data_IF_489498678452
#
_entry.id   IF_489498678452
#
_cell.length_a   1.000
_cell.length_b   1.000
_cell.length_c   1.000
_cell.angle_alpha   90.00
_cell.angle_beta   90.00
_cell.angle_gamma   90.00
#
_symmetry.space_group_name_H-M   'P 1'
#
loop_
_entity.id
_entity.type
_entity.pdbx_description
1 polymer ?
#
# COMPACT_ATOMS: atom_id res chain seq x y z
N UNK A 1 8.34 0.92 3.16
CA UNK A 1 7.80 0.08 4.03
C UNK A 1 8.78 -1.56 3.63
N UNK A 2 9.55 -1.98 5.20
CA UNK A 2 10.56 -3.13 4.33
C UNK A 2 10.03 -4.28 4.24
N UNK A 3 10.12 -4.99 2.79
CA UNK A 3 10.04 -6.45 2.88
C UNK A 3 10.91 -7.24 2.99
N UNK A 4 10.44 -8.78 2.90
CA UNK A 4 11.22 -9.66 2.90
C UNK A 4 12.39 -9.70 1.89
N UNK A 5 13.85 -9.55 1.82
CA UNK A 5 14.93 -9.59 0.83
C UNK A 5 14.99 -10.69 0.50
N UNK A 6 14.73 -12.12 1.20
CA UNK A 6 14.90 -13.50 1.24
C UNK A 6 16.62 -13.65 1.27
N UNK A 7 17.27 -12.32 1.62
CA UNK A 7 18.88 -12.37 1.62
C UNK A 7 19.16 -11.69 2.98
N UNK A 8 20.06 -12.40 4.03
CA UNK A 8 20.94 -11.43 5.30
C UNK A 8 21.36 -10.63 5.35
N UNK A 9 21.97 -10.15 3.63
CA UNK A 9 22.73 -9.22 3.43
C UNK A 9 22.21 -7.78 2.81
N UNK A 10 20.67 -7.75 2.33
CA UNK A 10 20.00 -7.07 2.27
C UNK A 10 18.88 -6.53 2.30
N UNK A 11 18.68 -5.64 2.03
CA UNK A 11 17.18 -4.82 2.85
C UNK A 11 16.36 -4.63 1.27
N UNK A 12 14.82 -4.77 1.07
CA UNK A 12 14.33 -4.13 0.04
C UNK A 12 13.12 -3.63 1.02
N UNK A 13 13.33 -2.61 0.52
CA UNK A 13 11.60 -1.59 0.99
C UNK A 13 11.22 -0.80 -0.18
N UNK A 14 9.25 -0.80 -0.45
CA UNK A 14 8.71 -0.17 -0.99
C UNK A 14 8.80 1.00 -0.43
N UNK A 15 8.71 2.16 -1.79
CA UNK A 15 8.52 3.61 -1.64
C UNK A 15 7.59 3.99 -2.17
N UNK A 16 7.09 4.79 -1.67
CA UNK A 16 5.76 5.29 -1.57
C UNK A 16 5.46 6.83 -1.14
N UNK A 17 4.89 7.49 -2.04
CA UNK A 17 4.09 9.02 -1.45
C UNK A 17 4.96 9.93 -2.65
N UNK A 18 4.39 10.88 -2.11
CA UNK A 18 4.98 12.33 -3.35
C UNK A 18 6.47 12.43 -3.35
N UNK A 19 7.15 12.80 -4.69
CA UNK A 19 7.96 12.45 -5.51
C UNK A 19 8.44 14.26 -5.70
N UNK A 20 8.21 14.57 -4.37
CA UNK A 20 8.46 16.29 -3.81
C UNK A 20 7.93 16.67 -5.01
N UNK A 21 6.71 16.57 -5.22
CA UNK A 21 5.86 17.63 -6.11
C UNK A 21 6.36 17.05 -7.94
N UNK A 22 7.18 16.66 -7.93
CA UNK A 22 7.66 16.38 -9.19
C UNK A 22 7.17 15.44 -10.06
N UNK A 23 6.21 15.52 -11.03
CA UNK A 23 5.40 14.13 -12.06
C UNK A 23 5.92 14.45 -13.38
N UNK A 24 5.66 13.17 -14.30
CA UNK A 24 5.49 12.51 -13.63
C UNK A 24 6.35 11.69 -12.79
N UNK A 25 6.19 10.36 -12.00
CA UNK A 25 7.36 9.56 -11.55
C UNK A 25 6.71 7.83 -11.25
N UNK A 26 7.84 6.91 -11.39
CA UNK A 26 7.75 5.41 -11.61
C UNK A 26 7.11 5.29 -10.31
N UNK A 27 6.65 4.17 -9.70
CA UNK A 27 6.68 3.36 -8.81
C UNK A 27 8.12 2.52 -8.23
N UNK A 28 8.37 3.10 -6.85
CA UNK A 28 9.71 2.64 -6.08
C UNK A 28 9.55 1.96 -5.60
N UNK A 29 11.53 0.79 -5.22
CA UNK A 29 12.07 0.60 -4.33
C UNK A 29 13.50 0.79 -4.31
N UNK A 30 13.33 0.65 -2.39
CA UNK A 30 14.76 0.31 -2.39
C UNK A 30 15.68 -0.45 -2.23
N UNK A 31 16.87 -0.77 -2.41
CA UNK A 31 17.65 -1.83 -2.26
C UNK A 31 18.82 -1.29 -1.95
N UNK A 32 19.68 -2.16 -0.57
CA UNK A 32 20.44 -1.37 0.49
C UNK A 32 21.35 -2.76 0.79
N UNK A 33 22.67 -2.42 0.71
CA UNK A 33 23.37 -3.89 1.53
C UNK A 33 24.07 -3.63 2.59
N UNK A 34 23.62 -4.22 3.73
CA UNK A 34 24.28 -4.28 4.62
C UNK A 34 25.55 -4.79 5.27
N UNK A 35 25.74 -4.08 6.16
CA UNK A 35 27.17 -4.44 7.23
C UNK A 35 28.72 -3.84 5.86
N UNK A 36 28.25 -2.92 5.29
CA UNK A 36 28.97 -2.47 4.04
C UNK A 36 28.98 -0.37 4.44
N UNK A 37 30.25 -0.16 4.33
CA UNK A 37 30.38 1.63 4.19
C UNK A 37 29.67 2.26 2.81
N UNK A 38 29.89 3.48 2.59
CA UNK A 38 29.11 4.16 1.82
C UNK A 38 29.64 4.06 0.28
N UNK A 39 30.61 3.37 0.37
CA UNK A 39 31.59 3.05 -1.16
C UNK A 39 30.94 1.80 -1.35
N UNK A 40 30.37 0.90 -0.77
CA UNK A 40 30.16 -0.30 -0.84
C UNK A 40 31.39 -1.76 -0.62
N UNK A 41 32.10 -0.87 0.34
CA UNK A 41 33.30 -1.53 0.84
C UNK A 41 32.56 -2.13 2.35
N UNK A 42 33.61 -2.70 3.09
CA UNK A 42 33.48 -3.61 4.59
C UNK A 42 33.81 -2.34 5.14
N UNK A 43 32.82 -1.23 5.99
CA UNK A 43 32.75 -0.80 7.17
C UNK A 43 33.87 -0.30 7.78
N UNK A 44 34.64 1.14 8.09
CA UNK A 44 35.55 1.45 9.30
C UNK A 44 35.57 0.71 10.54
N UNK A 45 36.38 0.08 11.21
CA UNK A 45 36.27 -0.25 12.70
C UNK A 45 35.95 1.61 13.44
N UNK A 46 36.74 2.29 13.19
CA UNK A 46 36.42 3.74 13.57
C UNK A 46 35.23 4.53 13.19
N UNK A 47 34.45 3.63 12.17
CA UNK A 47 32.96 4.05 11.71
C UNK A 47 31.91 5.04 12.97
N UNK A 48 31.52 6.34 12.48
CA UNK A 48 30.26 6.52 13.58
C UNK A 48 29.84 5.72 14.04
N UNK A 49 29.20 6.14 14.94
CA UNK A 49 27.88 4.94 15.80
C UNK A 49 26.44 5.41 14.59
N UNK A 50 26.74 6.53 14.05
CA UNK A 50 25.43 6.58 12.88
C UNK A 50 25.85 5.69 11.90
N UNK A 51 26.74 5.86 11.50
CA UNK A 51 27.36 5.01 10.03
C UNK A 51 27.34 2.93 10.85
N UNK A 52 27.36 3.36 11.66
CA UNK A 52 27.15 1.47 12.04
C UNK A 52 25.53 1.25 12.00
N UNK A 53 24.85 2.22 12.52
CA UNK A 53 23.45 1.79 12.78
C UNK A 53 23.22 1.47 11.23
N UNK A 54 23.09 2.71 10.58
CA UNK A 54 22.95 3.04 8.82
C UNK A 54 23.10 1.49 8.12
N UNK A 55 24.81 1.09 8.27
CA UNK A 55 25.28 0.03 7.51
C UNK A 55 24.70 -1.04 8.23
N UNK A 56 24.45 -1.48 8.90
CA UNK A 56 24.02 -2.90 9.59
C UNK A 56 22.19 -2.65 9.22
N UNK A 57 21.67 -1.77 8.75
CA UNK A 57 20.06 -1.70 8.38
C UNK A 57 20.05 -1.95 6.87
N UNK A 58 21.49 -1.65 6.40
CA UNK A 58 21.19 -1.38 4.27
C UNK A 58 21.22 -0.34 4.41
N UNK A 59 21.09 1.09 4.88
CA UNK A 59 20.40 2.57 4.59
C UNK A 59 22.18 3.20 4.07
N UNK A 60 22.93 2.55 4.47
CA UNK A 60 24.51 3.68 4.38
C UNK A 60 24.55 3.21 2.96
N UNK A 61 24.22 2.03 2.07
CA UNK A 61 24.59 1.61 1.02
C UNK A 61 23.77 1.31 0.35
N UNK A 62 23.08 1.87 -1.14
CA UNK A 62 21.63 1.19 -1.43
C UNK A 62 21.55 2.36 -3.22
N UNK A 63 20.39 1.76 -3.45
CA UNK A 63 19.93 2.88 -4.86
C UNK A 63 18.86 2.69 -4.60
N UNK A 64 17.64 3.75 -4.90
CA UNK A 64 16.39 3.61 -5.59
C UNK A 64 15.77 3.24 -7.25
N UNK A 65 15.52 2.29 -7.26
CA UNK A 65 15.15 1.66 -8.60
C UNK A 65 13.26 2.12 -8.52
N UNK A 66 13.17 2.71 -10.04
CA UNK A 66 11.99 3.01 -10.75
C UNK A 66 11.62 1.66 -11.36
N UNK A 67 9.97 1.33 -11.52
CA UNK A 67 9.46 0.88 -12.09
C UNK A 67 9.60 0.50 -13.65
N UNK A 68 9.89 0.05 -14.59
CA UNK A 68 10.34 0.02 -16.12
C UNK A 68 9.42 -1.35 -17.08
N UNK A 69 8.79 -0.69 -18.10
CA UNK A 69 8.32 -1.57 -19.04
C UNK A 69 9.44 -1.66 -20.27
N UNK A 70 9.42 -3.07 -20.20
CA UNK A 70 9.83 -3.63 -22.13
C UNK A 70 9.00 -2.59 -22.72
N UNK A 71 9.85 -1.57 -24.03
CA UNK A 71 9.70 -0.69 -25.43
C UNK A 71 8.22 -1.25 -25.83
N UNK A 72 8.52 -3.02 -26.16
CA UNK A 72 7.35 -3.13 -27.15
C UNK A 72 6.40 -4.14 -25.91
N UNK A 73 6.15 -3.71 -24.94
CA UNK A 73 5.41 -4.33 -24.37
C UNK A 73 3.97 -2.97 -23.73
N UNK A 74 4.54 -1.63 -24.34
CA UNK A 74 3.33 -0.56 -23.26
C UNK A 74 2.16 -0.81 -24.32
N UNK A 75 2.27 -1.66 -25.89
CA UNK A 75 0.86 -1.43 -26.24
C UNK A 75 -0.04 -2.66 -25.96
N UNK A 76 0.00 -3.43 -24.87
CA UNK A 76 -0.09 -4.54 -24.39
C UNK A 76 -1.01 -3.97 -23.38
N UNK A 77 -0.41 -3.02 -22.49
CA UNK A 77 -1.06 -1.80 -21.37
C UNK A 77 -2.25 -0.69 -22.58
N UNK A 78 -2.19 -0.37 -24.01
CA UNK A 78 -2.86 0.19 -24.60
C UNK A 78 -2.76 1.62 -24.73
N UNK A 79 -1.09 1.74 -24.53
CA UNK A 79 -0.21 3.05 -24.57
C UNK A 79 0.15 2.65 -26.40
N UNK A 80 -0.05 3.63 -26.81
CA UNK A 80 0.44 3.49 -28.17
C UNK A 80 1.45 4.39 -28.24
N UNK A 81 1.81 5.69 -27.85
CA UNK A 81 3.07 6.48 -27.29
C UNK A 81 3.56 6.29 -25.95
N UNK A 82 5.20 6.17 -26.34
CA UNK A 82 5.60 5.86 -24.84
C UNK A 82 6.13 7.81 -24.81
N UNK A 83 5.33 8.09 -23.50
CA UNK A 83 5.72 9.84 -23.37
C UNK A 83 6.20 9.87 -21.76
N UNK A 84 7.22 9.98 -21.87
CA UNK A 84 7.44 10.63 -19.96
C UNK A 84 6.86 11.60 -19.28
N UNK A 85 6.50 12.78 -20.37
CA UNK A 85 5.36 13.40 -19.41
C UNK A 85 4.17 13.27 -19.64
N UNK A 86 3.71 11.97 -19.89
CA UNK A 86 2.41 11.51 -19.75
C UNK A 86 2.27 10.25 -18.75
N UNK A 87 1.61 10.52 -17.69
CA UNK A 87 0.82 9.94 -16.44
C UNK A 87 0.69 8.07 -17.33
N UNK A 88 1.67 8.14 -17.96
CA UNK A 88 1.05 6.14 -18.84
C UNK A 88 0.84 5.25 -17.78
N UNK A 89 1.26 5.35 -16.66
CA UNK A 89 0.23 4.01 -15.64
C UNK A 89 -1.17 4.34 -15.49
N UNK A 90 -1.59 5.64 -15.16
CA UNK A 90 -2.70 6.30 -14.83
C UNK A 90 -3.49 5.75 -16.15
N UNK A 91 -3.45 5.94 -17.17
CA UNK A 91 -4.09 5.48 -18.40
C UNK A 91 -4.30 4.08 -18.64
N UNK A 92 -3.11 3.48 -18.34
CA UNK A 92 -2.97 1.79 -18.16
C UNK A 92 -4.32 1.61 -17.45
N UNK A 93 -4.49 2.07 -16.06
CA UNK A 93 -5.33 1.98 -14.94
C UNK A 93 -6.63 2.54 -15.10
N UNK A 94 -6.65 3.51 -15.85
CA UNK A 94 -8.24 3.80 -16.49
C UNK A 94 -8.59 2.92 -17.66
N UNK A 95 -8.30 2.53 -18.04
CA UNK A 95 -8.26 1.65 -19.38
C UNK A 95 -9.11 0.11 -18.99
N UNK A 96 -9.64 -0.24 -18.82
CA UNK A 96 -10.69 -1.67 -18.39
C UNK A 96 -10.85 -2.67 -19.66
N UNK A 97 -10.18 -2.38 -20.74
CA UNK A 97 -9.77 -3.05 -21.84
C UNK A 97 -7.67 -3.78 -21.91
N UNK A 98 -7.14 -2.85 -20.74
CA UNK A 98 -5.63 -3.47 -20.56
C UNK A 98 -5.90 -4.59 -19.68
N UNK A 99 -4.81 -5.51 -20.46
CA UNK A 99 -4.13 -6.84 -19.72
C UNK A 99 -4.23 -6.68 -18.01
N UNK A 100 -4.07 -7.51 -17.81
CA UNK A 100 -4.09 -7.67 -15.79
C UNK A 100 -3.16 -7.87 -15.12
N UNK A 101 -2.29 -8.33 -15.87
CA UNK A 101 -0.92 -9.06 -15.54
C UNK A 101 0.47 -9.03 -16.79
N UNK A 102 1.37 -7.88 -16.52
CA UNK A 102 2.70 -8.35 -17.10
C UNK A 102 3.76 -8.31 -16.50
N UNK A 103 4.96 -8.45 -17.09
CA UNK A 103 6.47 -8.14 -16.29
C UNK A 103 7.19 -6.59 -16.48
N UNK A 104 7.66 -6.59 -15.66
CA UNK A 104 8.63 -5.16 -15.53
C UNK A 104 9.84 -5.91 -14.57
N UNK A 105 10.76 -4.74 -15.16
CA UNK A 105 12.05 -4.52 -13.86
C UNK A 105 12.16 -2.99 -13.49
N UNK A 106 12.58 -3.02 -11.88
CA UNK A 106 13.08 -1.95 -11.61
C UNK A 106 14.74 -1.71 -11.80
N UNK A 107 14.54 -0.55 -12.63
CA UNK A 107 16.29 -0.21 -12.24
C UNK A 107 16.50 1.09 -11.79
N UNK A 108 17.91 1.00 -11.55
CA UNK A 108 18.12 2.54 -10.73
C UNK A 108 18.56 3.81 -11.96
N UNK A 109 18.64 4.58 -11.41
CA UNK A 109 19.41 6.20 -12.14
C UNK A 109 21.00 6.06 -12.22
N UNK A 110 21.40 7.17 -12.64
CA UNK A 110 22.75 7.15 -12.53
C UNK A 110 23.23 7.85 -10.95
N UNK A 111 22.08 8.25 -10.27
CA UNK A 111 22.20 8.94 -9.31
C UNK A 111 22.59 8.36 -8.24
N UNK A 112 24.20 7.98 -7.09
CA UNK A 112 24.34 7.32 -6.17
C UNK A 112 24.40 8.27 -4.84
N UNK A 113 23.74 8.25 -3.89
CA UNK A 113 23.97 8.89 -2.85
C UNK A 113 25.79 9.06 -1.84
N UNK A 114 26.20 10.27 -1.85
CA UNK A 114 27.57 10.10 -1.46
C UNK A 114 27.67 10.30 -0.30
N UNK A 115 26.95 10.35 0.89
CA UNK A 115 27.18 10.55 2.27
C UNK A 115 26.30 11.51 3.02
N UNK A 116 26.59 11.67 4.10
CA UNK A 116 26.41 13.05 4.81
C UNK A 116 27.08 14.13 4.60
N UNK A 117 28.48 14.07 3.85
CA UNK A 117 29.76 15.27 3.93
C UNK A 117 29.30 16.09 2.89
N UNK A 118 27.95 15.67 1.96
CA UNK A 118 27.37 16.35 1.03
C UNK A 118 25.65 16.39 0.83
N UNK A 119 24.94 17.39 1.48
CA UNK A 119 23.77 17.41 1.74
C UNK A 119 23.58 17.52 -0.02
N UNK A 120 22.71 16.96 -0.97
CA UNK A 120 22.35 17.29 -2.38
C UNK A 120 21.04 17.95 -2.21
N UNK A 121 20.98 18.73 -2.44
CA UNK A 121 19.21 19.12 -3.33
C UNK A 121 18.54 18.13 -4.18
N UNK A 122 17.85 18.54 -3.83
CA UNK A 122 16.45 17.35 -4.82
C UNK A 122 16.62 17.43 -6.23
N UNK A 123 16.43 18.62 -6.76
CA UNK A 123 16.97 18.65 -8.33
C UNK A 123 18.78 17.81 -8.61
N UNK A 124 19.31 17.45 -7.77
CA UNK A 124 20.43 16.89 -8.38
C UNK A 124 20.51 14.93 -7.42
N UNK A 125 19.27 14.66 -7.32
CA UNK A 125 18.87 13.67 -6.69
C UNK A 125 17.72 12.68 -7.94
N UNK A 126 18.08 11.33 -7.97
CA UNK A 126 17.27 10.22 -8.62
C UNK A 126 15.82 11.37 -8.89
N UNK A 127 15.25 11.97 -8.02
CA UNK A 127 13.30 12.60 -8.19
C UNK A 127 13.74 13.36 -9.93
N UNK A 128 14.80 13.87 -10.49
CA UNK A 128 14.29 14.33 -11.60
C UNK A 128 15.14 13.87 -12.96
N UNK A 129 15.70 12.47 -12.54
CA UNK A 129 15.98 11.85 -13.59
C UNK A 129 14.91 10.72 -13.57
N UNK A 130 13.92 10.42 -13.38
CA UNK A 130 13.18 9.09 -14.18
C UNK A 130 12.58 9.98 -15.57
N UNK A 131 12.56 10.90 -15.97
CA UNK A 131 11.68 11.62 -17.13
C UNK A 131 13.18 12.00 -17.82
N UNK A 132 13.98 11.64 -17.36
CA UNK A 132 15.11 12.19 -18.62
C UNK A 132 15.52 11.06 -19.43
N UNK A 133 15.53 11.37 -20.69
CA UNK A 133 15.63 10.15 -22.01
C UNK A 133 16.89 9.38 -22.00
N UNK A 134 18.31 10.69 -21.28
CA UNK A 134 19.45 9.60 -21.12
C UNK A 134 19.25 8.67 -19.67
N UNK A 135 18.44 8.68 -18.81
CA UNK A 135 18.26 7.56 -17.82
C UNK A 135 17.64 6.13 -17.82
N UNK A 136 16.99 6.51 -19.59
CA UNK A 136 16.32 5.36 -19.68
C UNK A 136 16.95 4.29 -19.85
N UNK A 137 16.86 2.93 -19.13
CA UNK A 137 17.70 1.90 -19.45
C UNK A 137 17.02 0.86 -20.86
N UNK A 138 18.20 0.47 -21.78
CA UNK A 138 18.24 -0.22 -22.68
C UNK A 138 16.90 -0.82 -22.83
N UNK A 139 16.25 -0.62 -24.11
CA UNK A 139 15.29 -1.39 -24.41
C UNK A 139 14.00 -1.03 -23.23
N UNK A 140 13.84 -0.37 -22.23
CA UNK A 140 13.30 -0.52 -21.70
C UNK A 140 12.61 1.26 -21.14
N UNK A 141 11.78 1.83 -20.43
CA UNK A 141 11.11 3.23 -20.39
C UNK A 141 10.90 2.75 -18.87
N UNK A 142 10.83 4.02 -18.26
CA UNK A 142 9.80 4.05 -16.44
C UNK A 142 8.66 4.11 -16.62
N UNK A 143 7.79 3.34 -16.10
CA UNK A 143 6.88 3.54 -16.26
C UNK A 143 5.93 4.34 -15.38
N UNK A 144 6.20 5.60 -15.99
CA UNK A 144 5.69 6.79 -15.05
C UNK A 144 4.13 6.86 -14.87
N UNK A 145 3.78 7.47 -13.84
CA UNK A 145 2.04 7.84 -13.47
C UNK A 145 1.71 9.00 -12.74
N UNK A 146 1.30 9.06 -11.27
CA UNK A 146 0.70 10.16 -10.73
C UNK A 146 1.61 9.72 -9.43
N UNK A 147 2.51 10.85 -8.96
CA UNK A 147 3.61 10.79 -7.99
C UNK A 147 2.26 10.14 -6.59
N UNK A 148 1.48 10.60 -6.00
CA UNK A 148 0.40 10.40 -5.25
C UNK A 148 0.40 8.73 -5.10
N UNK A 149 0.94 7.82 -4.15
CA UNK A 149 1.12 6.67 -4.08
C UNK A 149 1.03 6.42 -3.03
N UNK A 150 0.17 6.24 -2.09
CA UNK A 150 0.18 6.04 -0.40
C UNK A 150 -0.34 4.55 0.18
N UNK A 151 0.08 4.43 1.04
CA UNK A 151 0.53 3.44 1.92
C UNK A 151 0.52 1.94 1.64
N UNK A 152 1.43 1.65 0.47
CA UNK A 152 1.63 -0.14 0.15
C UNK A 152 1.27 -1.02 1.69
N UNK A 153 1.25 -2.02 1.20
CA UNK A 153 0.87 -3.36 1.99
C UNK A 153 1.18 -4.31 1.66
N UNK A 154 2.84 -5.20 2.67
CA UNK A 154 3.53 -6.24 2.62
C UNK A 154 2.77 -7.75 2.37
N UNK A 155 2.98 -8.29 2.03
CA UNK A 155 2.76 -9.57 2.50
C UNK A 155 3.11 -9.94 3.29
N UNK A 156 2.06 -10.47 4.20
CA UNK A 156 2.24 -11.13 5.95
C UNK A 156 3.32 -12.31 5.84
N UNK A 157 2.98 -12.87 4.51
CA UNK A 157 3.92 -14.72 4.25
C UNK A 157 5.35 -13.76 4.50
N UNK A 158 6.08 -14.30 5.24
CA UNK A 158 7.75 -13.79 4.69
C UNK A 158 7.85 -14.62 3.87
N UNK A 159 7.78 -16.08 3.42
CA UNK A 159 7.75 -16.46 2.40
C UNK A 159 7.93 -16.19 0.71
N UNK A 160 7.57 -15.16 0.70
CA UNK A 160 6.78 -14.26 -0.62
C UNK A 160 7.97 -12.84 -0.39
N UNK A 161 7.80 -11.43 -1.74
CA UNK A 161 8.56 -11.05 -1.90
C UNK A 161 7.61 -9.82 -2.56
N UNK A 162 6.62 -9.98 -1.81
CA UNK A 162 5.50 -8.80 -3.01
C UNK A 162 4.46 -7.93 -1.77
N UNK A 163 4.48 -6.83 -2.82
CA UNK A 163 3.27 -5.98 -1.67
C UNK A 163 2.14 -5.66 -2.94
N UNK A 164 0.78 -4.81 -2.13
CA UNK A 164 0.36 -4.07 -2.71
C UNK A 164 0.15 -2.68 -2.57
N UNK A 165 -0.08 -2.21 -4.07
CA UNK A 165 0.40 -0.37 -3.89
C UNK A 165 -0.99 0.53 -4.58
N UNK A 166 -1.77 1.10 -3.21
CA UNK A 166 -3.05 2.14 -3.77
C UNK A 166 -2.59 3.11 -4.81
N UNK A 167 -2.94 3.55 -5.57
CA UNK A 167 -2.75 4.23 -6.53
C UNK A 167 -4.11 5.37 -6.23
N UNK A 168 -3.86 6.20 -5.31
CA UNK A 168 -4.37 7.11 -4.66
C UNK A 168 -5.31 8.61 -5.75
N UNK A 169 -4.87 9.12 -6.55
CA UNK A 169 -5.14 9.88 -7.75
C UNK A 169 -6.20 9.72 -8.17
N UNK A 170 -6.17 8.65 -8.94
CA UNK A 170 -6.79 8.20 -9.89
C UNK A 170 -7.62 7.34 -9.91
N UNK A 171 -7.67 6.57 -8.08
CA UNK A 171 -7.63 4.85 -7.69
C UNK A 171 -7.56 4.10 -8.57
N UNK A 172 -7.46 2.64 -8.07
CA UNK A 172 -7.40 1.43 -8.09
C UNK A 172 -5.65 0.98 -7.34
N UNK A 173 -6.03 -0.48 -7.42
CA UNK A 173 -4.46 -1.02 -6.72
C UNK A 173 -3.76 -2.45 -7.67
N UNK A 174 -2.73 -2.15 -7.25
CA UNK A 174 -1.92 -3.05 -8.05
C UNK A 174 -0.87 -3.85 -7.20
N UNK A 175 -0.49 -5.23 -7.03
CA UNK A 175 -0.02 -5.99 -6.69
C UNK A 175 1.67 -6.70 -7.66
N UNK A 176 2.40 -6.29 -7.02
CA UNK A 176 3.75 -6.24 -7.28
C UNK A 176 4.53 -7.14 -6.60
N UNK A 177 5.27 -8.57 -7.83
CA UNK A 177 6.13 -9.58 -7.35
C UNK A 177 7.27 -9.64 -7.42
N UNK A 178 8.21 -9.49 -6.78
CA UNK A 178 9.80 -9.69 -7.29
C UNK A 178 9.89 -11.12 -7.42
N UNK A 179 10.10 -11.58 -9.12
CA UNK A 179 10.15 -13.11 -9.09
C UNK A 179 11.97 -13.42 -8.93
N UNK A 180 13.00 -12.63 -9.23
CA UNK A 180 14.30 -13.10 -9.08
C UNK A 180 15.02 -12.42 -8.26
N UNK A 181 14.96 -11.54 -7.24
CA UNK A 181 15.87 -11.11 -6.58
C UNK A 181 16.87 -11.91 -6.16
N UNK A 182 16.88 -12.38 -5.70
CA UNK A 182 18.12 -13.56 -4.86
C UNK A 182 19.21 -14.03 -5.88
N UNK A 183 18.96 -14.56 -6.92
CA UNK A 183 19.53 -14.74 -8.24
C UNK A 183 20.04 -13.69 -8.82
N UNK A 184 19.39 -12.18 -8.37
CA UNK A 184 20.01 -10.98 -9.52
C UNK A 184 21.06 -10.44 -8.51
N UNK A 185 21.26 -10.76 -6.85
CA UNK A 185 21.89 -10.03 -6.48
C UNK A 185 22.99 -10.90 -5.97
N UNK A 186 22.74 -12.37 -6.64
CA UNK A 186 24.22 -13.12 -6.39
C UNK A 186 24.72 -13.45 -7.73
N UNK A 187 24.42 -13.03 -9.01
CA UNK A 187 25.08 -12.43 -9.96
C UNK A 187 25.88 -11.37 -9.35
N UNK A 188 25.31 -10.49 -8.96
CA UNK A 188 26.46 -9.14 -8.65
C UNK A 188 27.61 -9.45 -7.49
N UNK A 189 27.60 -10.57 -6.84
CA UNK A 189 28.44 -10.78 -5.85
C UNK A 189 30.04 -11.37 -6.54
N UNK A 190 30.26 -11.85 -8.07
CA UNK A 190 31.38 -11.87 -8.39
C UNK A 190 31.94 -11.19 -9.30
N UNK A 191 31.34 -9.86 -9.57
CA UNK A 191 32.61 -8.72 -9.57
C UNK A 191 32.11 -7.34 -9.07
N UNK A 192 32.89 -5.99 -8.86
CA UNK A 192 33.04 -5.15 -8.35
C UNK A 192 31.86 -4.07 -8.40
N UNK A 193 30.56 -4.63 -8.55
CA UNK A 193 29.39 -3.77 -8.60
C UNK A 193 28.44 -4.71 -7.89
N UNK A 194 28.64 -3.72 -6.80
CA UNK A 194 27.73 -4.59 -5.28
C UNK A 194 26.12 -4.31 -4.85
N UNK A 195 25.63 -3.65 -5.94
CA UNK A 195 23.91 -3.70 -6.14
C UNK A 195 23.42 -4.60 -7.08
N UNK A 196 21.99 -4.83 -7.32
CA UNK A 196 21.65 -5.45 -8.47
C UNK A 196 21.81 -4.53 -9.86
N UNK A 197 21.66 -4.65 -10.93
CA UNK A 197 21.73 -4.02 -12.47
C UNK A 197 19.92 -3.68 -11.97
N UNK A 198 19.44 -4.39 -11.94
CA UNK A 198 17.94 -4.51 -12.41
C UNK A 198 16.86 -5.28 -11.14
N UNK A 199 15.93 -5.63 -10.63
CA UNK A 199 15.37 -6.44 -10.21
C UNK A 199 13.92 -6.55 -10.91
N UNK A 200 13.83 -7.84 -11.22
CA UNK A 200 13.15 -8.82 -12.11
C UNK A 200 11.41 -8.94 -11.23
N UNK A 201 10.01 -8.28 -11.66
CA UNK A 201 8.76 -8.42 -11.12
C UNK A 201 7.83 -8.41 -11.95
N UNK A 202 6.52 -8.98 -11.29
CA UNK A 202 5.52 -9.25 -11.62
C UNK A 202 4.61 -7.78 -11.73
N UNK A 203 3.53 -7.51 -12.15
CA UNK A 203 2.75 -6.58 -11.81
C UNK A 203 1.23 -7.23 -11.74
N UNK A 204 0.35 -7.43 -11.09
CA UNK A 204 -1.29 -7.39 -11.35
C UNK A 204 -2.03 -6.70 -10.99
N UNK A 205 -2.82 -6.29 -11.70
CA UNK A 205 -3.89 -4.94 -11.62
C UNK A 205 -4.96 -5.71 -10.96
N UNK A 206 -5.54 -5.28 -9.72
CA UNK A 206 -5.98 -5.82 -8.71
C UNK A 206 -7.59 -5.46 -8.72
N UNK A 207 -7.66 -4.15 -9.06
CA UNK A 207 -8.37 -2.92 -9.40
C UNK A 207 -8.10 -2.15 -10.03
N UNK A 208 -9.30 -1.82 -11.36
CA UNK A 208 -8.66 -0.70 -12.65
C UNK A 208 -8.91 0.66 -11.93
N UNK A 209 -8.90 2.08 -12.27
CA UNK A 209 -9.06 3.04 -12.12
C UNK A 209 -10.76 3.83 -12.53
N UNK A 210 -11.59 2.34 -13.43
CA UNK A 210 -12.58 3.00 -14.28
C UNK A 210 -13.31 2.39 -13.21
N UNK A 211 -14.98 3.22 -13.75
CA UNK A 211 -16.44 3.13 -13.32
C UNK A 211 -16.45 1.35 -13.75
N UNK A 212 -17.37 0.53 -12.34
CA UNK A 212 -17.70 -0.58 -13.14
C UNK A 212 -16.15 -1.53 -11.97
N UNK A 213 -15.10 -1.00 -11.76
CA UNK A 213 -13.73 -1.73 -11.18
C UNK A 213 -14.31 -1.93 -10.02
N UNK A 214 -15.08 -1.58 -9.50
CA UNK A 214 -15.26 -2.25 -7.65
C UNK A 214 -16.29 -1.52 -7.38
N UNK A 215 -17.55 -2.57 -6.93
CA UNK A 215 -18.85 -2.28 -6.00
C UNK A 215 -18.36 -3.20 -5.06
N UNK A 216 -19.15 -2.53 -3.83
CA UNK A 216 -18.88 -3.04 -2.11
C UNK A 216 -20.26 -3.50 -1.97
N UNK A 217 -20.50 -4.82 -1.26
CA UNK A 217 -21.45 -5.33 -1.01
C UNK A 217 -21.70 -4.61 0.66
N UNK A 218 -22.21 -3.98 0.96
CA UNK A 218 -23.33 -3.28 2.01
C UNK A 218 -24.28 -4.13 2.61
N UNK A 219 -24.84 -5.25 2.37
CA UNK A 219 -25.95 -5.98 3.09
C UNK A 219 -26.56 -4.95 4.47
N UNK A 220 -27.35 -3.51 3.95
CA UNK A 220 -27.93 -2.93 4.74
C UNK A 220 -27.55 -2.27 6.06
N UNK A 221 -26.19 -2.51 5.77
CA UNK A 221 -25.23 -1.68 6.83
C UNK A 221 -24.76 -0.09 6.46
N UNK A 222 -24.57 -0.32 5.14
CA UNK A 222 -23.86 0.74 4.63
C UNK A 222 -24.69 2.21 3.96
N UNK A 223 -25.95 2.68 4.63
CA UNK A 223 -26.82 3.47 4.50
C UNK A 223 -26.33 5.03 4.44
N UNK A 224 -26.78 5.82 3.00
CA UNK A 224 -25.89 7.18 3.05
C UNK A 224 -27.09 7.99 3.75
N UNK A 225 -26.62 9.16 4.45
CA UNK A 225 -27.59 9.81 4.78
C UNK A 225 -28.72 10.58 3.84
N UNK A 226 -27.77 10.93 2.75
CA UNK A 226 -29.09 11.21 1.86
C UNK A 226 -30.08 10.64 1.08
N UNK A 227 -29.79 9.53 1.33
CA UNK A 227 -30.38 8.33 0.62
C UNK A 227 -28.87 7.46 -0.37
N UNK A 228 -29.74 6.00 -0.55
CA UNK A 228 -28.92 5.29 -1.56
C UNK A 228 -27.47 4.21 -0.28
N UNK A 229 -26.58 4.15 -0.53
CA UNK A 229 -25.78 2.77 0.24
C UNK A 229 -24.12 3.20 -0.43
N UNK A 230 -23.64 3.08 0.84
CA UNK A 230 -22.27 3.20 0.39
C UNK A 230 -21.35 1.50 -1.23
N UNK A 231 -22.18 1.22 -1.39
CA UNK A 231 -22.24 0.21 -2.94
C UNK A 231 -21.10 0.79 -3.74
N UNK A 232 -21.44 2.02 -4.21
CA UNK A 232 -20.48 3.13 -5.28
C UNK A 232 -20.06 4.41 -4.33
N UNK A 233 -19.11 5.11 -4.64
CA UNK A 233 -18.77 6.73 -4.45
C UNK A 233 -20.15 7.32 -4.37
N UNK A 234 -20.06 8.54 -3.58
CA UNK A 234 -21.09 9.89 -3.32
C UNK A 234 -21.69 10.05 -4.90
N UNK A 235 -20.78 9.98 -5.86
CA UNK A 235 -21.79 10.23 -7.29
C UNK A 235 -22.34 9.16 -8.10
N UNK A 236 -21.96 7.68 -7.56
CA UNK A 236 -22.42 6.74 -7.96
C UNK A 236 -21.58 5.98 -8.90
N UNK A 237 -20.62 6.29 -9.00
CA UNK A 237 -19.40 5.71 -9.66
C UNK A 237 -18.82 4.24 -8.69
N UNK A 238 -18.82 3.16 -9.65
CA UNK A 238 -18.45 1.78 -8.90
C UNK A 238 -16.78 1.50 -9.41
N UNK A 239 -15.87 2.42 -8.13
CA UNK A 239 -14.57 2.28 -8.28
C UNK A 239 -13.80 2.55 -6.87
N UNK A 240 -12.52 2.23 -6.67
CA UNK A 240 -12.11 3.06 -6.08
C UNK A 240 -11.53 4.36 -5.94
N UNK A 241 -12.18 5.41 -5.00
CA UNK A 241 -11.88 6.73 -4.90
C UNK A 241 -11.14 7.21 -3.97
N UNK A 242 -9.82 7.90 -4.40
CA UNK A 242 -8.92 7.96 -3.27
C UNK A 242 -8.44 7.00 -2.03
N UNK A 243 -7.88 6.20 -2.46
CA UNK A 243 -7.87 5.22 -1.40
C UNK A 243 -6.43 5.20 -1.19
N UNK A 244 -6.62 5.20 0.21
CA UNK A 244 -5.34 5.59 1.21
C UNK A 244 -4.88 5.10 1.28
N UNK A 245 -5.32 4.42 2.77
CA UNK A 245 -4.73 3.67 3.64
C UNK A 245 -4.78 2.41 3.29
N UNK A 246 -4.31 1.19 2.87
CA UNK A 246 -3.59 -0.41 3.15
C UNK A 246 -2.97 -1.19 4.02
N UNK A 247 -3.70 -2.06 4.42
CA UNK A 247 -3.29 -3.20 5.15
C UNK A 247 -3.82 -4.37 4.44
N UNK A 248 -2.90 -5.53 4.49
CA UNK A 248 -2.97 -6.68 4.28
C UNK A 248 -2.68 -7.36 5.53
N UNK A 249 -3.97 -8.64 5.43
CA UNK A 249 -4.14 -9.48 6.47
C UNK A 249 -4.35 -10.58 6.19
N UNK A 250 -2.97 -11.88 6.68
CA UNK A 250 -3.09 -13.06 6.33
C UNK A 250 -3.88 -13.58 7.52
N UNK A 251 -5.08 -14.79 7.16
CA UNK A 251 -5.39 -15.47 8.52
C UNK A 251 -5.73 -17.09 8.25
N UNK A 252 -6.14 -17.98 8.67
CA UNK A 252 -6.21 -19.38 8.60
C UNK A 252 -7.29 -19.57 7.49
N UNK A 253 -7.68 -18.92 6.76
CA UNK A 253 -9.06 -19.14 5.86
C UNK A 253 -8.76 -18.29 4.80
N UNK A 254 -7.76 -16.89 4.78
CA UNK A 254 -7.16 -16.83 3.20
C UNK A 254 -6.63 -15.38 3.63
N UNK A 255 -6.57 -14.36 2.88
CA UNK A 255 -6.12 -13.34 2.57
C UNK A 255 -6.67 -12.38 2.25
N UNK A 256 -6.90 -10.98 3.15
CA UNK A 256 -7.73 -9.67 2.86
C UNK A 256 -7.10 -8.83 3.03
N UNK A 257 -7.66 -7.45 2.14
CA UNK A 257 -6.95 -6.34 2.58
C UNK A 257 -8.16 -5.28 3.20
N UNK A 258 -7.08 -4.72 3.87
CA UNK A 258 -8.61 -3.81 4.34
C UNK A 258 -8.09 -2.22 4.24
N UNK A 259 -9.03 -1.52 3.26
CA UNK A 259 -8.86 -0.24 2.25
C UNK A 259 -9.92 0.42 2.79
N UNK A 260 -8.93 1.90 3.18
CA UNK A 260 -9.57 3.50 3.56
C UNK A 260 -9.21 4.18 2.38
N UNK A 261 -10.23 5.15 2.37
CA UNK A 261 -10.86 6.34 1.57
C UNK A 261 -10.35 7.52 2.22
N UNK A 262 -9.59 8.59 1.66
CA UNK A 262 -9.68 10.08 2.20
C UNK A 262 -10.06 10.31 0.76
N UNK A 263 -11.44 10.40 0.31
CA UNK A 263 -11.83 11.19 -1.01
C UNK A 263 -12.22 12.97 -0.86
N UNK A 264 -12.69 12.54 0.41
CA UNK A 264 -13.71 14.14 0.91
C UNK A 264 -15.17 13.95 0.91
N UNK A 265 -15.29 12.58 0.92
CA UNK A 265 -16.72 11.96 0.91
C UNK A 265 -17.83 12.83 1.61
N UNK A 266 -19.18 13.34 1.35
CA UNK A 266 -19.54 14.16 2.05
C UNK A 266 -20.61 13.62 2.88
N UNK A 267 -20.61 11.77 2.07
CA UNK A 267 -21.83 11.39 2.95
C UNK A 267 -21.01 10.10 3.66
N UNK A 268 -19.83 10.25 3.96
CA UNK A 268 -18.76 9.48 4.68
C UNK A 268 -17.68 8.71 3.43
N UNK A 269 -16.13 8.73 4.44
CA UNK A 269 -15.17 8.13 3.67
C UNK A 269 -15.73 6.91 3.93
N UNK A 270 -15.35 4.93 2.88
CA UNK A 270 -15.17 4.03 3.00
C UNK A 270 -14.14 3.78 3.17
N UNK A 271 -14.69 2.72 4.22
CA UNK A 271 -13.60 1.46 4.59
C UNK A 271 -14.31 0.34 4.32
N UNK A 272 -13.73 -0.45 3.60
CA UNK A 272 -13.79 -1.59 3.27
C UNK A 272 -12.75 -2.99 2.63
N UNK A 273 -13.54 -4.16 2.89
CA UNK A 273 -12.35 -5.21 2.29
C UNK A 273 -12.35 -5.32 1.05
N UNK A 274 -11.41 -5.88 0.25
CA UNK A 274 -10.64 -7.00 -0.73
C UNK A 274 -10.56 -8.13 -0.07
N UNK A 275 -11.13 -9.53 -0.74
CA UNK A 275 -10.52 -10.65 -0.40
C UNK A 275 -9.46 -10.83 -1.90
N UNK A 276 -8.55 -11.31 -1.48
CA UNK A 276 -7.36 -11.40 -2.57
C UNK A 276 -6.79 -13.54 -2.28
N UNK A 277 -6.91 -13.80 -4.11
CA UNK A 277 -6.36 -15.09 -4.08
C UNK A 277 -4.43 -15.10 -3.66
N UNK A 278 -4.22 -15.44 -2.47
CA UNK A 278 -3.09 -15.89 -1.85
C UNK A 278 -2.02 -16.01 -2.73
N UNK A 279 -2.06 -16.64 -3.94
CA UNK A 279 -1.07 -17.21 -4.97
C UNK A 279 -0.64 -15.81 -5.73
N UNK A 280 -1.54 -15.37 -6.12
CA UNK A 280 -1.93 -14.14 -7.19
C UNK A 280 -1.86 -13.07 -7.01
N UNK A 281 -2.65 -12.61 -6.20
CA UNK A 281 -3.21 -11.32 -5.51
C UNK A 281 -4.43 -10.93 -6.16
N UNK A 282 -5.23 -11.37 -7.14
CA UNK A 282 -6.26 -11.17 -7.53
C UNK A 282 -7.22 -11.14 -6.88
N UNK A 283 -8.27 -10.43 -7.23
CA UNK A 283 -9.69 -10.45 -6.11
C UNK A 283 -9.78 -11.48 -6.42
N UNK A 284 -10.42 -12.38 -5.09
CA UNK A 284 -10.99 -14.08 -5.35
C UNK A 284 -12.87 -13.87 -6.19
N UNK A 285 -13.39 -12.28 -6.21
CA UNK A 285 -14.66 -12.52 -6.75
C UNK A 285 -14.07 -11.28 -7.51
N UNK A 286 -14.15 -11.43 -8.99
CA UNK A 286 -13.43 -9.71 -9.60
C UNK A 286 -14.48 -8.53 -9.44
N UNK A 287 -14.16 -7.29 -9.02
CA UNK A 287 -14.82 -6.50 -9.10
C UNK A 287 -15.90 -5.88 -7.75
N UNK A 288 -15.28 -7.00 -7.24
CA UNK A 288 -16.24 -7.19 -5.88
C UNK A 288 -15.21 -6.90 -3.99
N UNK A 289 -15.91 -6.06 -3.13
CA UNK A 289 -15.46 -5.68 -1.98
C UNK A 289 -16.68 -5.69 -0.90
N UNK A 290 -16.16 -5.55 0.24
CA UNK A 290 -16.82 -5.88 1.26
C UNK A 290 -17.20 -4.32 2.54
N UNK A 291 -18.10 -3.89 2.01
CA UNK A 291 -17.85 -2.65 3.04
C UNK A 291 -17.59 -3.00 4.50
N UNK A 292 -16.95 -2.25 5.27
CA UNK A 292 -16.59 -2.26 6.56
C UNK A 292 -16.85 -1.63 7.55
N UNK A 293 -17.41 -0.28 7.33
CA UNK A 293 -17.16 1.24 7.87
C UNK A 293 -17.74 2.23 7.13
N UNK A 294 -18.22 3.08 7.49
CA UNK A 294 -18.40 4.59 7.33
C UNK A 294 -18.11 5.19 7.76
N UNK A 295 -17.14 6.38 7.68
CA UNK A 295 -16.66 7.77 8.58
C UNK A 295 -17.72 8.90 8.31
N UNK A 296 -17.71 9.52 9.30
CA UNK A 296 -18.80 10.55 9.11
C UNK A 296 -18.48 11.66 8.09
N UNK A 297 -19.46 12.14 7.15
CA UNK A 297 -19.52 13.39 6.02
C UNK A 297 -19.99 14.83 6.31
N UNK A 298 -19.42 15.66 5.65
CA UNK A 298 -20.40 16.51 5.56
C UNK A 298 -21.99 16.54 5.63
N UNK A 299 -22.17 15.47 5.48
CA UNK A 299 -24.09 15.73 5.58
C UNK A 299 -24.24 14.39 6.65
N UNK A 300 -23.32 13.83 7.21
CA UNK A 300 -23.65 13.43 9.11
C UNK A 300 -24.14 14.34 9.98
N UNK A 301 -25.40 14.11 10.08
CA UNK A 301 -26.58 14.53 11.18
C UNK A 301 -25.88 15.33 12.85
N UNK A 302 -24.24 14.97 12.76
CA UNK A 302 -23.58 15.38 13.88
C UNK A 302 -22.95 16.89 13.34
N UNK A 303 -22.58 16.40 12.00
CA UNK A 303 -21.78 17.39 11.80
C UNK A 303 -22.73 18.62 11.44
N UNK A 304 -24.25 18.44 11.09
CA UNK A 304 -25.11 19.21 10.69
C UNK A 304 -25.42 19.93 12.51
N UNK A 305 -25.43 19.10 13.59
CA UNK A 305 -25.47 19.69 14.97
C UNK A 305 -24.15 20.05 15.66
N UNK A 306 -22.83 20.08 14.63
CA UNK A 306 -21.84 21.14 15.22
C UNK A 306 -21.40 20.41 16.49
N UNK A 307 -21.64 18.67 16.44
CA UNK A 307 -21.17 18.13 17.60
C UNK A 307 -19.78 17.62 17.54
N UNK A 308 -18.92 17.15 18.42
CA UNK A 308 -17.39 16.67 18.57
C UNK A 308 -17.73 15.82 20.08
N UNK A 309 -16.33 15.22 19.58
CA UNK A 309 -16.25 14.39 20.77
C UNK A 309 -15.49 14.89 21.86
N UNK A 310 -15.00 16.03 21.89
CA UNK A 310 -14.29 17.23 22.85
C UNK A 310 -15.18 18.36 22.44
N UNK A 311 -16.10 18.77 23.57
CA UNK A 311 -16.75 20.04 23.61
C UNK A 311 -15.74 21.13 23.25
N UNK A 312 -16.47 21.59 22.32
CA UNK A 312 -16.03 23.20 21.76
C UNK A 312 -14.77 22.88 20.91
N UNK A 313 -14.49 21.83 20.46
CA UNK A 313 -13.76 21.36 19.46
C UNK A 313 -14.09 21.35 18.03
N UNK A 314 -15.19 20.76 17.34
CA UNK A 314 -15.84 21.55 16.96
C UNK A 314 -15.69 22.80 15.75
N UNK A 315 -14.49 22.68 14.71
CA UNK A 315 -14.79 23.90 13.67
C UNK A 315 -14.94 24.37 12.50
N UNK A 316 -15.21 22.85 11.82
CA UNK A 316 -16.31 22.92 10.92
C UNK A 316 -16.60 21.62 9.95
N UNK A 317 -17.87 21.36 9.40
CA UNK A 317 -18.74 20.26 8.75
C UNK A 317 -17.50 20.24 7.38
N UNK A 318 -17.36 18.67 7.67
CA UNK A 318 -16.30 18.22 6.47
C UNK A 318 -16.32 16.20 6.88
N UNK A 319 -15.78 16.20 5.94
CA UNK A 319 -15.41 14.52 6.22
C UNK A 319 -14.07 13.85 7.35
N UNK A 320 -14.76 12.91 7.92
CA UNK A 320 -13.76 12.11 9.11
C UNK A 320 -12.84 11.31 7.67
N UNK A 321 -11.60 11.06 8.26
CA UNK A 321 -11.08 9.88 7.28
C UNK A 321 -10.67 8.35 9.05
N UNK A 322 -10.30 7.16 7.88
CA UNK A 322 -10.01 6.42 8.55
C UNK A 322 -8.38 6.56 7.98
N UNK A 323 -7.20 6.18 9.72
CA UNK A 323 -5.61 6.26 9.41
C UNK A 323 -4.89 5.25 9.89
N UNK A 324 -5.18 4.06 8.94
CA UNK A 324 -5.02 2.19 8.86
C UNK A 324 -5.48 1.72 9.85
N UNK A 325 -4.91 0.55 9.69
CA UNK A 325 -5.85 -0.72 10.26
C UNK A 325 -4.31 -1.65 10.79
N UNK A 326 -5.10 -2.32 11.67
CA UNK A 326 -3.49 -3.07 12.59
C UNK A 326 -4.41 -4.55 12.89
N UNK A 327 -3.44 -5.93 12.37
CA UNK A 327 -4.06 -7.02 12.86
C UNK A 327 -3.27 -7.43 14.55
N UNK A 328 -4.05 -7.44 15.51
CA UNK A 328 -3.66 -7.33 16.99
C UNK A 328 -3.99 -8.93 17.26
N UNK A 329 -4.32 -9.63 16.85
CA UNK A 329 -5.00 -10.85 17.05
C UNK A 329 -4.11 -11.58 17.84
N UNK A 330 -2.85 -11.39 17.31
CA UNK A 330 -1.56 -12.20 18.15
C UNK A 330 -1.62 -11.59 19.62
N UNK A 331 -1.50 -10.56 20.22
CA UNK A 331 -1.54 -9.71 21.21
C UNK A 331 -2.51 -10.12 22.13
N UNK A 332 -3.81 -10.57 21.34
CA UNK A 332 -5.03 -11.04 22.61
C UNK A 332 -5.10 -12.39 22.24
N UNK A 333 -4.58 -13.04 21.40
CA UNK A 333 -4.85 -14.71 21.49
C UNK A 333 -3.67 -15.17 22.60
N UNK A 334 -4.35 -16.30 23.42
CA UNK A 334 -3.86 -17.02 24.66
C UNK A 334 -3.52 -18.64 23.70
N UNK A 335 -1.87 -19.04 24.48
CA UNK A 335 -1.33 -20.19 24.36
C UNK A 335 -2.23 -21.20 24.46
N UNK A 336 -1.90 -22.95 24.24
CA UNK A 336 -2.73 -24.17 24.94
C UNK A 336 -2.69 -24.05 25.92
N UNK A 337 -1.65 -23.54 26.82
CA UNK A 337 -2.03 -23.09 28.49
C UNK A 337 -2.84 -22.23 28.89
N UNK A 338 -3.57 -21.61 28.26
CA UNK A 338 -4.40 -20.45 28.53
C UNK A 338 -3.67 -18.92 28.67
N UNK A 339 -2.17 -18.65 28.53
CA UNK A 339 -1.45 -17.69 28.50
C UNK A 339 -1.34 -16.86 27.22
N UNK A 340 -1.32 -14.95 27.81
CA UNK A 340 -1.13 -14.48 26.59
C UNK A 340 0.40 -14.90 25.72
N UNK A 341 0.65 -14.97 24.46
CA UNK A 341 2.16 -14.72 24.14
C UNK A 341 2.69 -13.59 24.71
N UNK A 342 4.01 -13.85 25.53
CA UNK A 342 4.91 -13.00 25.52
C UNK A 342 5.79 -12.00 24.60
N UNK A 343 5.98 -10.82 25.31
CA UNK A 343 7.03 -9.70 24.25
C UNK A 343 8.40 -11.03 23.02
N UNK A 344 8.51 -12.10 23.94
CA UNK A 344 9.83 -12.68 23.34
C UNK A 344 9.32 -13.90 22.01
N UNK A 345 7.87 -13.99 22.76
CA UNK A 345 7.34 -15.19 21.59
C UNK A 345 6.74 -14.44 20.08
N UNK A 346 6.90 -13.28 20.67
CA UNK A 346 5.88 -12.37 19.32
C UNK A 346 7.27 -11.41 18.36
N UNK A 347 8.17 -11.76 18.42
CA UNK A 347 9.14 -11.27 18.26
C UNK A 347 9.64 -11.83 16.72
N UNK A 348 10.19 -10.87 15.52
CA UNK A 348 10.41 -11.13 14.16
C UNK A 348 8.73 -11.68 13.95
N UNK A 349 9.26 -13.32 13.02
CA UNK A 349 7.90 -13.39 12.26
C UNK A 349 6.90 -13.90 13.29
N UNK A 350 7.21 -14.23 14.37
CA UNK A 350 5.93 -14.87 14.75
C UNK A 350 4.79 -14.34 15.17
N UNK A 351 4.67 -13.08 15.18
CA UNK A 351 3.79 -12.19 15.54
C UNK A 351 2.91 -12.97 14.13
N UNK A 352 3.10 -12.72 12.97
CA UNK A 352 2.63 -12.74 12.06
C UNK A 352 2.33 -14.50 12.11
N UNK A 353 2.80 -15.09 12.42
CA UNK A 353 2.28 -16.86 12.77
C UNK A 353 1.07 -16.86 12.84
N UNK A 354 0.85 -16.23 14.70
CA UNK A 354 0.33 -16.47 14.94
C UNK A 354 -0.86 -15.77 14.81
N UNK A 355 -0.76 -15.02 14.35
CA UNK A 355 -2.11 -13.64 13.58
C UNK A 355 -2.67 -14.67 12.51
N UNK A 356 -1.80 -15.71 11.54
CA UNK A 356 -2.07 -16.61 10.41
C UNK A 356 -3.03 -17.71 10.49
N UNK A 357 -2.73 -18.39 11.92
CA UNK A 357 -2.96 -19.43 13.11
C UNK A 357 -4.82 -19.31 13.04
N UNK A 358 -5.19 -17.96 13.39
CA UNK A 358 -6.87 -17.48 13.45
C UNK A 358 -7.30 -17.11 12.41
N UNK A 359 -8.83 -17.71 12.40
CA UNK A 359 -9.72 -17.44 11.21
C UNK A 359 -9.97 -15.74 11.35
N UNK A 360 -10.26 -15.55 10.15
CA UNK A 360 -10.63 -13.72 9.64
C UNK A 360 -11.55 -13.55 10.82
N UNK A 361 -12.66 -14.48 10.86
CA UNK A 361 -13.66 -14.01 11.54
C UNK A 361 -13.42 -13.82 13.30
N UNK A 362 -12.46 -15.05 13.80
CA UNK A 362 -11.78 -14.54 14.73
C UNK A 362 -11.03 -13.89 15.21
N UNK A 363 -10.16 -13.11 14.05
CA UNK A 363 -8.99 -12.06 14.69
C UNK A 363 -9.94 -10.83 14.62
N UNK A 364 -8.85 -10.51 15.49
CA UNK A 364 -8.84 -9.06 15.92
C UNK A 364 -8.61 -7.98 15.67
N UNK A 365 -8.82 -6.55 15.26
CA UNK A 365 -8.09 -5.57 14.28
C UNK A 365 -8.45 -4.29 14.99
N UNK A 366 -7.18 -3.06 15.45
CA UNK A 366 -7.73 -2.13 15.47
C UNK A 366 -7.72 -1.08 14.67
N UNK A 367 -8.22 0.06 14.99
CA UNK A 367 -8.37 1.02 13.61
C UNK A 367 -8.76 2.28 14.18
N UNK A 368 -8.31 2.97 13.15
CA UNK A 368 -8.40 4.70 13.94
C UNK A 368 -9.14 5.02 13.04
N UNK A 369 -10.08 6.26 13.52
CA UNK A 369 -10.70 7.62 12.40
C UNK A 369 -10.61 8.81 13.07
N UNK A 370 -9.90 9.87 12.36
CA UNK A 370 -9.95 10.91 12.54
C UNK A 370 -10.78 11.71 11.92
N UNK A 371 -11.25 12.91 12.76
CA UNK A 371 -12.34 13.92 12.00
C UNK A 371 -11.53 15.26 12.15
N UNK A 372 -11.76 15.86 10.89
CA UNK A 372 -10.51 16.98 10.50
C UNK A 372 -11.71 18.28 11.31
N UNK A 373 -12.50 18.03 11.17
CA UNK A 373 -13.45 18.69 11.17
C UNK A 373 -13.55 19.15 12.96
N UNK A 374 -13.48 18.61 14.25
CA UNK A 374 -12.53 18.60 15.61
C UNK A 374 -11.19 19.10 15.35
N UNK A 375 -11.11 20.26 15.20
CA UNK A 375 -9.70 20.74 15.52
C UNK A 375 -9.73 22.54 16.45
N UNK A 376 -11.01 22.96 16.87
CA UNK A 376 -10.93 23.92 17.16
C UNK A 376 -11.00 23.95 19.00
N UNK A 377 -11.21 24.72 19.82
CA UNK A 377 -11.36 24.64 20.96
C UNK A 377 -9.44 24.00 21.68
N UNK A 378 -9.84 22.63 23.16
CA UNK A 378 -8.82 22.59 23.40
C UNK A 378 -7.66 22.18 22.42
N UNK A 379 -8.33 21.36 21.15
CA UNK A 379 -7.33 20.82 20.57
C UNK A 379 -5.92 21.60 19.58
N UNK A 380 -6.71 22.65 19.62
CA UNK A 380 -5.85 24.00 19.18
C UNK A 380 -4.71 24.55 20.13
N UNK A 381 -5.45 24.93 21.40
CA UNK A 381 -4.50 24.81 22.36
C UNK A 381 -3.45 23.83 23.08
N UNK A 382 -3.30 22.69 22.00
CA UNK A 382 -2.33 22.19 22.37
C UNK A 382 -1.61 21.49 21.22
N UNK A 383 -2.21 22.09 20.14
CA UNK A 383 -1.51 22.05 18.68
C UNK A 383 -1.68 20.51 18.11
N UNK A 384 -3.07 19.74 18.67
CA UNK A 384 -3.24 18.43 18.24
C UNK A 384 -3.59 18.97 16.81
N UNK A 385 -3.68 17.97 16.03
CA UNK A 385 -4.28 18.06 14.52
C UNK A 385 -5.60 18.15 14.54
N UNK A 386 -5.94 17.06 14.65
CA UNK A 386 -7.36 16.63 14.40
C UNK A 386 -8.18 16.08 15.89
N UNK A 387 -9.50 15.98 16.46
CA UNK A 387 -9.73 14.83 17.19
C UNK A 387 -10.10 13.66 16.41
N UNK A 388 -10.27 12.27 17.32
CA UNK A 388 -10.52 10.96 16.53
C UNK A 388 -11.14 9.99 17.68
N UNK A 389 -11.07 8.69 17.33
CA UNK A 389 -11.12 7.65 18.16
C UNK A 389 -10.45 6.41 17.59
N UNK A 390 -10.07 5.18 18.39
CA UNK A 390 -9.59 4.20 18.20
C UNK A 390 -10.79 3.33 18.24
N UNK A 391 -10.77 2.46 17.72
CA UNK A 391 -11.71 1.07 17.86
C UNK A 391 -11.32 -0.09 17.61
N UNK A 392 -11.33 -1.23 18.10
CA UNK A 392 -11.75 -2.51 18.35
C UNK A 392 -12.40 -3.28 17.66
N UNK A 393 -12.44 -3.97 16.26
CA UNK A 393 -13.06 -4.41 15.34
C UNK A 393 -12.99 -5.77 14.85
N UNK A 394 -13.83 -6.89 14.74
CA UNK A 394 -13.92 -8.08 14.04
C UNK A 394 -14.70 -8.49 12.66
N UNK A 395 -14.08 -8.79 11.45
CA UNK A 395 -14.80 -9.13 10.28
C UNK A 395 -15.53 -9.98 10.28
N UNK A 396 -16.63 -10.08 9.97
CA UNK A 396 -17.82 -10.97 9.56
C UNK A 396 -18.17 -11.17 8.40
N UNK A 397 -17.23 -11.20 7.54
CA UNK A 397 -17.70 -11.09 5.50
C UNK A 397 -18.46 -12.59 5.63
N UNK A 398 -19.55 -12.24 4.43
CA UNK A 398 -20.63 -12.87 3.89
C UNK A 398 -20.53 -13.98 3.57
N UNK A 399 -20.43 -15.69 3.87
CA UNK A 399 -20.43 -16.78 3.64
C UNK A 399 -20.25 -17.04 1.91
N UNK A 400 -18.89 -17.59 1.81
CA UNK A 400 -18.68 -17.78 0.45
C UNK A 400 -17.49 -16.24 -0.25
N UNK A 401 -17.60 -15.48 0.43
CA UNK A 401 -16.40 -14.37 0.63
C UNK A 401 -14.96 -14.85 0.35
N UNK A 402 -14.53 -15.79 0.97
CA UNK A 402 -13.62 -16.36 0.69
C UNK A 402 -13.60 -17.40 0.16
N UNK A 403 -14.37 -17.47 -0.80
CA UNK A 403 -14.43 -19.05 -1.72
C UNK A 403 -14.54 -18.23 -3.66
N UNK A 404 -13.52 -18.74 -4.11
CA UNK A 404 -14.10 -18.54 -5.82
C UNK A 404 -15.16 -18.55 -6.12
N UNK A 405 -16.23 -17.95 -6.64
CA UNK A 405 -17.29 -18.42 -7.10
C UNK A 405 -17.43 -18.44 -8.63
N UNK A 406 -18.01 -18.93 -9.72
CA UNK A 406 -18.29 -19.16 -10.51
C UNK A 406 -19.03 -17.92 -11.21
N UNK A 407 -18.58 -17.68 -12.39
CA UNK A 407 -18.84 -16.28 -13.10
C UNK A 407 -20.48 -16.30 -12.81
N UNK A 408 -21.15 -17.24 -12.69
CA UNK A 408 -23.11 -17.37 -12.49
C UNK A 408 -23.38 -16.96 -11.32
N UNK A 409 -22.88 -17.45 -10.33
CA UNK A 409 -23.22 -17.64 -8.86
C UNK A 409 -23.12 -15.98 -7.84
N UNK A 410 -24.42 -15.24 -7.75
CA UNK A 410 -24.38 -14.47 -7.06
C UNK A 410 -25.23 -14.73 -5.71
N UNK A 411 -24.33 -13.76 -4.91
CA UNK A 411 -24.52 -14.37 -3.30
C UNK A 411 -26.01 -14.17 -2.80
N UNK A 412 -26.67 -15.04 -2.42
CA UNK A 412 -28.02 -14.82 -1.67
C UNK A 412 -27.38 -14.66 -0.47
N UNK A 413 -27.96 -13.74 0.28
CA UNK A 413 -27.89 -13.44 1.81
C UNK A 413 -28.67 -14.20 2.32
N UNK A 414 -27.71 -15.20 2.91
CA UNK A 414 -28.89 -16.30 4.00
C UNK A 414 -29.22 -15.08 5.07
N UNK A 415 -29.77 -14.80 5.30
CA UNK A 415 -30.53 -14.16 7.03
C UNK A 415 -30.48 -14.29 8.09
N UNK A 416 -29.33 -14.46 8.83
CA UNK A 416 -29.52 -15.31 10.01
C UNK A 416 -30.07 -14.80 11.36
#
# INVERSE_FOLDING_TARGET
>A
MPINSKHKDFVVMVLAGYNHGVEPAPLKIYVGKKNVGINGKTLADNATERDKFLSRNGLLYGKIYGMALANEDFAKLGIDKIDLSAKMLDEYLKNPDSINNFDVRFYPTSYQWKGWNTTPAVKDTEVFLWGNQSEQPKGYTFLVGDSKTEHPAVDPDFNNQRYLQNMTQEGGLIGIELTNFVNEIQKTFWGSADLPKYVSAKVTKVVGAYDGSLKLVTADKGLKHSGGDHSTWENGEAKMVAPDGLYWSKTSDGDVLIVDEDSGNKEGERKYSLVIDSNNMNLMNPNEGYFLAMAGGKNNPRAEAETAVYPGSFSKATSSEFSGSWNITALVTKDENGKFYSMDDLTGVNYEKINQSVSLSDSTFLGVVQHKGESGGFLKKVGADNGGQIFIFKMNLPSGAMVKRSPSETLKLVSN
#
